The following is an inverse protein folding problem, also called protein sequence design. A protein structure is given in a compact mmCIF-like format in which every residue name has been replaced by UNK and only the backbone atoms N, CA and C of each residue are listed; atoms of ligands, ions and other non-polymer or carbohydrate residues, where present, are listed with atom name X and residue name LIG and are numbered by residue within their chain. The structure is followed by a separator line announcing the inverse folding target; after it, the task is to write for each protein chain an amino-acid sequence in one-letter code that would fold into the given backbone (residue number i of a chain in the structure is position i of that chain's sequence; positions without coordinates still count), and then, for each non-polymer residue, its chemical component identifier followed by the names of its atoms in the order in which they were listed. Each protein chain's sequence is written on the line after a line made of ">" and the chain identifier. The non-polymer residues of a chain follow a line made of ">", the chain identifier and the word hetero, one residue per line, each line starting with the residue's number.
data_IF_541899703321
#
_entry.id   IF_541899703321
#
_cell.length_a   1.000
_cell.length_b   1.000
_cell.length_c   1.000
_cell.angle_alpha   90.00
_cell.angle_beta   90.00
_cell.angle_gamma   90.00
#
_symmetry.space_group_name_H-M   'P 1'
#
loop_
_entity.id
_entity.type
_entity.pdbx_description
1 polymer ?
#
# COMPACT_ATOMS: atom_id res chain seq x y z
N UNK A 1 16.12 14.38 23.75
CA UNK A 1 16.76 14.22 22.14
C UNK A 1 15.07 14.72 21.81
N UNK A 2 15.16 15.38 20.66
CA UNK A 2 13.68 16.20 19.77
C UNK A 2 13.25 14.73 19.03
N UNK A 3 12.12 14.21 19.70
CA UNK A 3 11.49 13.34 18.87
C UNK A 3 11.31 13.51 17.57
N UNK A 4 11.58 12.43 16.56
CA UNK A 4 11.21 12.55 15.05
C UNK A 4 10.27 13.23 14.68
N UNK A 5 9.95 14.26 13.98
CA UNK A 5 8.74 14.59 12.96
C UNK A 5 8.46 12.92 11.99
N UNK A 6 6.87 12.87 12.44
CA UNK A 6 6.38 11.24 12.01
C UNK A 6 5.78 12.12 10.86
N UNK A 7 5.31 11.81 9.60
CA UNK A 7 4.74 12.19 8.57
C UNK A 7 3.23 12.03 8.15
N UNK A 8 2.79 11.40 9.45
CA UNK A 8 1.34 10.92 9.65
C UNK A 8 0.89 10.96 11.33
N UNK A 9 -0.13 11.26 11.71
CA UNK A 9 -0.57 11.16 13.16
C UNK A 9 -0.52 10.30 13.54
N UNK A 10 0.16 10.22 15.18
CA UNK A 10 -0.05 8.92 15.91
C UNK A 10 -0.33 9.57 17.19
N UNK A 11 -1.08 8.60 17.77
CA UNK A 11 -1.74 8.92 19.15
C UNK A 11 -0.89 8.66 19.98
N UNK A 12 -0.77 9.43 21.16
CA UNK A 12 0.53 9.87 22.21
C UNK A 12 1.14 8.87 22.83
N UNK A 13 0.17 7.17 22.96
CA UNK A 13 0.42 6.68 23.17
C UNK A 13 1.61 5.32 22.97
N UNK A 14 1.53 5.74 21.35
CA UNK A 14 2.62 4.86 20.41
C UNK A 14 3.43 5.71 20.02
N UNK A 15 3.61 6.97 20.16
CA UNK A 15 4.47 7.79 19.11
C UNK A 15 6.10 7.58 19.24
N UNK A 16 6.48 6.75 20.89
CA UNK A 16 7.70 6.74 21.01
C UNK A 16 8.09 5.32 19.70
N UNK A 17 7.40 4.33 19.58
CA UNK A 17 7.45 3.26 19.05
C UNK A 17 7.60 3.46 17.59
N UNK A 18 6.14 4.35 16.97
CA UNK A 18 6.45 4.56 15.59
C UNK A 18 7.62 5.36 15.75
N UNK A 19 8.02 6.10 16.01
CA UNK A 19 9.24 7.22 15.96
C UNK A 19 10.12 6.18 15.52
N UNK A 20 11.26 5.73 16.70
CA UNK A 20 11.97 4.24 15.92
C UNK A 20 11.59 3.66 14.69
N UNK A 21 10.52 2.66 14.40
CA UNK A 21 9.77 2.43 13.10
C UNK A 21 10.16 2.93 11.78
N UNK A 22 9.77 4.10 12.44
CA UNK A 22 9.92 5.31 11.22
C UNK A 22 11.13 5.55 10.64
N UNK A 23 12.31 5.76 11.71
CA UNK A 23 13.59 6.05 11.56
C UNK A 23 14.16 4.86 11.10
N UNK A 24 14.19 3.39 11.26
CA UNK A 24 14.40 2.32 10.92
C UNK A 24 13.77 2.04 9.33
N UNK A 25 12.89 2.62 9.14
CA UNK A 25 11.80 2.62 7.40
C UNK A 25 12.41 3.63 7.07
N UNK A 26 12.72 4.99 7.32
CA UNK A 26 13.06 5.98 6.48
C UNK A 26 13.96 5.89 5.71
N UNK A 27 15.16 5.01 6.02
CA UNK A 27 16.41 5.19 5.02
C UNK A 27 15.88 3.91 3.67
N UNK A 28 15.54 3.01 4.52
CA UNK A 28 14.78 1.73 3.26
C UNK A 28 13.74 2.67 2.41
N UNK A 29 12.80 3.38 2.71
CA UNK A 29 11.95 4.09 1.81
C UNK A 29 12.74 5.23 0.87
N UNK A 30 13.66 5.71 1.14
CA UNK A 30 14.83 6.41 0.45
C UNK A 30 15.26 5.48 -0.51
N UNK A 31 16.00 4.78 -0.22
CA UNK A 31 16.21 4.07 -1.21
C UNK A 31 15.34 3.37 -2.21
N UNK A 32 14.49 2.78 -2.05
CA UNK A 32 13.61 2.08 -2.53
C UNK A 32 12.87 2.99 -3.98
N UNK A 33 12.64 4.07 -3.24
CA UNK A 33 11.97 5.40 -3.98
C UNK A 33 12.35 6.61 -4.78
N UNK A 34 14.08 6.29 -4.18
CA UNK A 34 14.62 7.75 -4.32
C UNK A 34 15.98 7.03 -5.20
N UNK A 35 16.67 6.48 -4.16
CA UNK A 35 18.36 6.40 -4.81
C UNK A 35 18.04 5.28 -5.65
N UNK A 36 17.62 4.07 -6.05
CA UNK A 36 17.29 3.37 -6.36
C UNK A 36 17.15 3.98 -8.13
N UNK A 37 16.01 4.06 -8.23
CA UNK A 37 15.20 5.04 -9.64
C UNK A 37 16.52 6.12 -9.81
N UNK A 38 17.23 6.72 -9.31
CA UNK A 38 18.23 7.59 -9.70
C UNK A 38 19.56 7.07 -9.88
N UNK A 39 19.68 5.89 -9.70
CA UNK A 39 20.78 4.98 -10.31
C UNK A 39 20.89 4.87 -11.40
N UNK A 40 19.17 4.00 -11.82
CA UNK A 40 19.00 3.52 -12.94
C UNK A 40 18.61 4.61 -14.03
N UNK A 41 18.21 6.11 -13.71
CA UNK A 41 18.27 7.16 -14.51
C UNK A 41 19.92 7.20 -14.61
N UNK A 42 20.28 7.46 -14.20
CA UNK A 42 22.35 7.19 -14.44
C UNK A 42 22.65 6.80 -15.11
N UNK A 43 22.40 5.25 -14.67
CA UNK A 43 22.97 4.25 -15.40
C UNK A 43 22.56 4.56 -16.99
N UNK A 44 20.97 5.00 -17.41
CA UNK A 44 20.73 4.91 -18.46
C UNK A 44 21.53 6.48 -19.39
N UNK A 45 21.37 7.08 -18.46
CA UNK A 45 22.39 8.12 -19.19
C UNK A 45 23.70 7.90 -19.89
N UNK A 46 24.49 7.15 -18.78
CA UNK A 46 25.36 6.65 -19.07
C UNK A 46 25.76 5.67 -20.80
N UNK A 47 24.90 4.82 -20.59
CA UNK A 47 24.15 3.94 -21.52
C UNK A 47 24.26 5.03 -23.17
N UNK A 48 23.58 5.98 -22.75
CA UNK A 48 22.52 6.64 -24.08
C UNK A 48 23.82 7.02 -24.62
N UNK A 49 25.19 7.77 -23.73
CA UNK A 49 26.17 8.39 -24.36
C UNK A 49 26.88 7.36 -24.67
N UNK A 50 27.11 6.17 -24.09
CA UNK A 50 28.25 5.35 -24.45
C UNK A 50 27.36 4.73 -26.39
N UNK A 51 25.83 4.93 -26.41
CA UNK A 51 25.28 4.38 -27.52
C UNK A 51 25.16 5.30 -28.34
N UNK A 52 25.89 6.76 -28.45
CA UNK A 52 26.08 7.66 -29.76
C UNK A 52 24.95 8.49 -30.78
N UNK A 53 23.49 8.25 -29.52
CA UNK A 53 22.22 8.58 -30.41
C UNK A 53 21.43 7.87 -31.73
N UNK A 54 21.80 6.62 -31.19
CA UNK A 54 21.25 5.45 -31.21
C UNK A 54 19.58 5.66 -31.54
N UNK A 55 18.63 4.98 -32.20
CA UNK A 55 17.53 5.21 -32.01
C UNK A 55 16.61 4.26 -30.86
N UNK A 56 16.96 3.97 -30.58
CA UNK A 56 16.71 3.09 -29.59
C UNK A 56 16.92 3.91 -27.68
N UNK A 57 17.41 4.92 -28.45
CA UNK A 57 17.46 6.06 -27.00
C UNK A 57 16.20 6.82 -26.75
N UNK A 58 15.45 7.13 -27.75
CA UNK A 58 14.38 7.62 -27.00
C UNK A 58 13.38 6.33 -26.42
N UNK A 59 13.44 5.23 -26.63
CA UNK A 59 12.57 4.20 -25.91
C UNK A 59 13.20 3.97 -24.82
N UNK A 60 14.26 4.20 -24.70
CA UNK A 60 14.84 3.84 -23.26
C UNK A 60 14.53 5.57 -22.44
N UNK A 61 14.51 6.26 -22.86
CA UNK A 61 14.26 7.62 -22.60
C UNK A 61 12.09 7.23 -21.97
N UNK A 62 11.64 6.90 -22.91
CA UNK A 62 10.09 7.00 -22.73
C UNK A 62 9.73 5.86 -21.63
N UNK A 63 10.38 4.81 -21.10
CA UNK A 63 10.31 3.54 -19.95
C UNK A 63 10.99 4.39 -18.97
N UNK A 64 11.93 4.93 -18.70
CA UNK A 64 12.68 4.96 -17.81
C UNK A 64 12.26 6.62 -16.92
N UNK A 65 12.08 7.65 -17.64
CA UNK A 65 11.43 8.94 -17.36
C UNK A 65 10.68 9.25 -16.83
N UNK A 66 9.64 8.66 -16.90
CA UNK A 66 8.27 8.51 -16.64
C UNK A 66 7.96 7.44 -15.26
N UNK A 67 8.81 6.32 -15.41
CA UNK A 67 8.56 5.31 -14.24
C UNK A 67 9.88 5.96 -13.01
N UNK A 68 10.56 7.11 -13.15
CA UNK A 68 11.45 7.51 -12.38
C UNK A 68 10.63 8.53 -11.93
N UNK A 69 10.21 9.67 -12.94
CA UNK A 69 9.40 10.88 -12.21
C UNK A 69 8.14 10.04 -11.67
N UNK A 70 7.25 8.95 -11.43
CA UNK A 70 6.39 8.70 -11.16
C UNK A 70 6.56 7.97 -9.68
N UNK A 71 7.78 7.54 -9.10
CA UNK A 71 8.24 7.17 -8.07
C UNK A 71 9.08 8.16 -7.01
N UNK A 72 9.27 9.25 -7.91
CA UNK A 72 9.74 10.49 -7.25
C UNK A 72 8.18 10.87 -6.31
N UNK A 73 7.47 11.08 -7.61
CA UNK A 73 6.39 11.95 -6.90
C UNK A 73 5.57 11.24 -6.25
N UNK A 74 5.17 10.27 -6.08
CA UNK A 74 4.72 8.92 -5.19
C UNK A 74 5.47 9.11 -3.69
N UNK A 75 6.75 9.33 -3.98
CA UNK A 75 7.45 9.57 -2.15
C UNK A 75 6.96 11.06 -1.75
N UNK A 76 7.49 12.04 -3.11
CA UNK A 76 7.76 13.08 -2.52
C UNK A 76 5.92 14.05 -1.89
N UNK A 77 4.73 13.49 -2.94
CA UNK A 77 3.34 13.39 -2.24
C UNK A 77 2.56 13.17 -1.12
N UNK A 78 3.53 11.90 -0.52
CA UNK A 78 3.03 11.06 0.55
C UNK A 78 2.47 9.68 0.45
N UNK A 79 2.17 9.98 -1.15
CA UNK A 79 0.91 8.62 -1.44
C UNK A 79 1.59 7.57 -1.07
N UNK A 80 2.89 6.86 -0.76
CA UNK A 80 2.84 5.87 -0.04
C UNK A 80 2.40 5.51 1.36
N UNK A 81 2.18 6.53 2.00
CA UNK A 81 1.30 6.65 3.47
C UNK A 81 -0.21 6.00 3.36
N UNK A 82 -1.04 7.06 2.18
CA UNK A 82 -2.04 6.24 1.83
C UNK A 82 -2.27 5.15 1.23
N UNK A 83 -1.84 4.20 0.40
CA UNK A 83 -1.46 3.16 -0.57
C UNK A 83 -0.56 2.18 0.04
N UNK A 84 -0.67 1.73 1.49
CA UNK A 84 0.38 0.75 2.09
C UNK A 84 0.08 -0.39 1.14
N UNK A 85 -0.55 -0.88 0.63
CA UNK A 85 -0.52 -2.60 0.63
C UNK A 85 0.37 -3.25 -0.71
N UNK A 86 0.81 -2.19 -2.02
CA UNK A 86 1.68 -2.49 -3.06
C UNK A 86 2.95 -1.55 -3.42
N UNK A 87 3.36 -1.53 -2.16
CA UNK A 87 4.79 -0.78 -2.42
C UNK A 87 6.04 -1.55 -3.20
N UNK A 88 6.40 -2.74 -2.48
CA UNK A 88 6.67 -3.64 -3.27
C UNK A 88 6.49 -4.11 -4.80
N UNK A 89 5.00 -4.12 -5.13
CA UNK A 89 4.57 -4.52 -6.24
C UNK A 89 4.57 -2.89 -6.84
N UNK A 90 5.02 -1.91 -6.69
CA UNK A 90 5.37 -1.16 -7.13
C UNK A 90 7.24 -0.91 -7.76
N UNK A 91 7.84 -1.37 -6.77
CA UNK A 91 9.10 -0.77 -6.94
C UNK A 91 9.45 -2.22 -8.13
N UNK A 92 9.28 -3.44 -7.96
CA UNK A 92 9.29 -4.24 -9.07
C UNK A 92 8.97 -3.87 -9.76
N UNK A 93 7.39 -3.36 -10.09
CA UNK A 93 7.02 -3.25 -11.96
C UNK A 93 7.61 -2.04 -12.12
N UNK A 94 7.74 -0.85 -11.53
CA UNK A 94 8.52 0.15 -12.61
C UNK A 94 9.77 0.11 -12.72
N UNK A 95 10.56 -0.46 -11.40
CA UNK A 95 12.12 -1.27 -11.82
C UNK A 95 12.15 -2.43 -12.92
N UNK A 96 11.33 -2.82 -13.31
CA UNK A 96 10.97 -3.65 -14.73
C UNK A 96 10.98 -3.16 -15.72
N UNK A 97 10.04 -2.24 -15.93
CA UNK A 97 9.74 -1.04 -17.01
C UNK A 97 11.09 -0.19 -17.34
N UNK A 98 12.01 0.23 -16.51
CA UNK A 98 13.10 0.71 -16.09
C UNK A 98 14.08 -0.45 -16.75
N UNK A 99 14.15 -1.33 -16.53
CA UNK A 99 14.89 -3.01 -17.20
C UNK A 99 15.16 -2.55 -18.41
N UNK A 100 13.64 -3.20 -18.51
CA UNK A 100 12.71 -3.29 -20.13
C UNK A 100 13.67 -2.00 -21.42
N UNK A 101 13.26 -1.00 -20.47
CA UNK A 101 13.81 0.11 -21.90
C UNK A 101 15.43 0.52 -21.66
N UNK A 102 16.26 0.36 -20.77
CA UNK A 102 17.23 0.00 -20.41
C UNK A 102 18.53 -0.80 -21.33
N UNK A 103 17.80 -2.00 -21.27
CA UNK A 103 18.62 -3.26 -22.08
C UNK A 103 18.97 -2.94 -23.38
N UNK A 104 18.13 -2.37 -23.74
CA UNK A 104 18.02 -2.09 -25.67
C UNK A 104 19.63 -0.79 -26.25
N UNK A 105 19.38 0.01 -25.12
CA UNK A 105 20.47 0.87 -25.42
C UNK A 105 21.97 0.21 -24.61
N UNK A 106 21.93 -0.12 -23.72
CA UNK A 106 22.84 -1.28 -22.90
C UNK A 106 23.26 -1.90 -24.12
N UNK A 107 22.93 -2.66 -24.76
CA UNK A 107 23.49 -3.66 -25.41
C UNK A 107 24.10 -2.63 -27.23
N UNK A 108 23.79 -1.55 -27.26
CA UNK A 108 24.19 -0.76 -28.36
C UNK A 108 25.28 0.01 -28.23
N UNK A 109 25.36 0.63 -26.63
CA UNK A 109 26.59 1.18 -26.00
C UNK A 109 28.02 -0.22 -25.92
N UNK A 110 27.35 -1.62 -25.68
CA UNK A 110 28.10 -2.53 -25.84
C UNK A 110 29.16 -2.62 -24.58
N UNK A 111 30.16 -3.47 -24.34
CA UNK A 111 31.56 -3.51 -24.15
C UNK A 111 31.48 -3.64 -22.72
N UNK A 112 32.43 -3.25 -22.00
CA UNK A 112 32.11 -2.97 -20.21
C UNK A 112 31.02 -2.07 -19.79
N UNK A 113 30.82 -0.86 -20.29
CA UNK A 113 29.83 0.21 -20.09
C UNK A 113 28.23 -0.35 -20.60
N UNK A 114 27.86 -0.94 -21.40
CA UNK A 114 26.94 -1.75 -21.32
C UNK A 114 26.54 -3.05 -20.38
N UNK A 115 27.06 -3.41 -19.86
CA UNK A 115 27.69 -4.69 -18.91
C UNK A 115 27.54 -4.06 -17.70
N UNK A 116 28.03 -3.04 -17.13
CA UNK A 116 27.85 -2.34 -15.96
C UNK A 116 26.99 -1.54 -15.42
N UNK A 117 26.12 -0.96 -16.85
CA UNK A 117 25.17 -0.09 -16.59
C UNK A 117 23.83 -1.23 -16.37
N UNK A 118 23.49 -1.99 -17.18
CA UNK A 118 22.75 -3.06 -17.04
C UNK A 118 22.90 -3.82 -14.87
N UNK A 119 24.25 -4.87 -15.04
CA UNK A 119 24.08 -4.68 -13.53
C UNK A 119 23.67 -3.98 -12.60
N UNK A 120 24.30 -2.75 -12.85
CA UNK A 120 23.70 -1.54 -12.04
C UNK A 120 22.34 -1.37 -11.39
N UNK A 121 21.57 -1.80 -13.04
CA UNK A 121 20.30 -1.08 -12.80
C UNK A 121 19.45 -2.36 -12.25
N UNK A 122 19.73 -3.47 -12.23
CA UNK A 122 19.30 -4.86 -11.78
C UNK A 122 19.14 -5.33 -10.79
N UNK A 123 20.63 -4.93 -9.76
CA UNK A 123 20.79 -4.57 -8.50
C UNK A 123 20.25 -3.68 -7.83
N UNK A 124 20.45 -2.33 -8.92
CA UNK A 124 18.74 -1.29 -7.99
C UNK A 124 17.80 -1.63 -7.62
N UNK A 125 17.08 -2.24 -8.88
CA UNK A 125 15.97 -3.02 -8.77
C UNK A 125 15.57 -3.41 -7.42
N UNK A 126 16.41 -4.97 -7.59
CA UNK A 126 16.18 -5.54 -6.15
C UNK A 126 16.47 -5.23 -5.41
N UNK A 127 17.25 -4.03 -5.13
CA UNK A 127 17.90 -3.74 -3.65
C UNK A 127 16.21 -2.61 -3.16
N UNK A 128 15.86 -2.17 -4.25
CA UNK A 128 14.91 -1.17 -4.29
C UNK A 128 13.46 -2.02 -3.52
N UNK A 129 13.06 -3.55 -4.80
CA UNK A 129 12.22 -4.24 -3.88
C UNK A 129 12.49 -4.90 -2.20
N UNK A 130 13.43 -5.56 -2.46
CA UNK A 130 14.06 -5.37 -1.01
C UNK A 130 13.80 -4.12 0.04
N UNK A 131 14.15 -2.99 -0.44
CA UNK A 131 14.03 -2.08 0.48
C UNK A 131 12.43 -1.37 0.84
N UNK A 132 11.85 -1.79 0.06
CA UNK A 132 10.16 -1.26 0.19
C UNK A 132 9.48 -2.67 0.78
N UNK A 133 10.07 -3.98 1.05
CA UNK A 133 9.62 -4.82 1.81
C UNK A 133 9.74 -4.43 3.10
N UNK A 134 11.25 -4.33 3.27
CA UNK A 134 11.00 -4.32 4.15
C UNK A 134 10.81 -2.88 5.22
N UNK A 135 11.05 -1.95 4.77
CA UNK A 135 10.02 -0.53 5.03
C UNK A 135 9.02 -0.95 5.31
N UNK A 136 7.99 -1.76 3.97
CA UNK A 136 6.82 -2.23 5.04
C UNK A 136 6.38 -2.93 5.98
N UNK A 137 7.44 -4.33 6.22
CA UNK A 137 7.26 -4.69 7.27
C UNK A 137 7.50 -4.00 8.40
N UNK A 138 8.64 -3.34 8.33
CA UNK A 138 8.88 -2.47 9.69
C UNK A 138 7.97 -1.51 10.29
N UNK A 139 6.85 -0.50 9.21
CA UNK A 139 5.62 -0.07 9.72
C UNK A 139 4.79 -0.59 10.23
N UNK A 140 4.13 -1.84 8.90
CA UNK A 140 2.84 -2.35 8.99
C UNK A 140 2.78 -3.90 9.67
N UNK A 141 4.11 -4.72 10.46
CA UNK A 141 3.56 -5.70 11.25
C UNK A 141 4.12 -5.12 12.37
N UNK A 142 2.63 -5.61 12.87
CA UNK A 142 2.11 -5.18 14.42
C UNK A 142 1.17 -6.38 14.69
N UNK A 143 1.46 -7.28 15.58
CA UNK A 143 0.59 -7.93 16.29
C UNK A 143 -0.42 -7.44 17.44
N UNK A 144 0.00 -6.61 17.64
CA UNK A 144 -0.80 -6.09 18.99
C UNK A 144 -1.50 -4.38 18.81
N UNK A 145 -1.84 -4.02 17.61
CA UNK A 145 -2.92 -3.40 17.43
C UNK A 145 -2.07 -1.71 17.21
N UNK A 146 -0.95 -1.63 16.53
CA UNK A 146 0.05 -0.55 17.01
C UNK A 146 -0.48 0.39 15.99
N UNK A 147 -0.88 -0.07 14.72
CA UNK A 147 -1.60 0.59 13.33
C UNK A 147 -2.82 1.11 13.70
N UNK A 148 -4.02 0.61 14.47
CA UNK A 148 -4.89 1.69 15.16
C UNK A 148 -4.29 2.94 15.83
N UNK A 149 -3.47 2.82 16.19
CA UNK A 149 -2.82 4.23 17.22
C UNK A 149 -2.31 5.06 15.36
N UNK A 150 -2.40 4.91 14.65
CA UNK A 150 -2.02 5.51 13.59
C UNK A 150 -2.76 6.51 12.45
N UNK A 151 -3.15 7.33 12.01
CA UNK A 151 -3.97 7.87 10.60
C UNK A 151 -3.87 7.35 9.98
N UNK A 152 -2.98 6.24 9.33
CA UNK A 152 -2.94 5.75 8.12
C UNK A 152 -4.16 4.62 8.33
N UNK A 153 -4.70 4.32 7.07
CA UNK A 153 -5.47 3.67 6.57
C UNK A 153 -5.06 2.25 6.63
N UNK A 154 -5.78 1.54 7.42
CA UNK A 154 -5.68 0.03 7.55
C UNK A 154 -6.72 -0.96 6.23
N UNK A 155 -5.71 -1.77 5.02
CA UNK A 155 -7.06 -1.93 4.95
C UNK A 155 -6.55 -3.52 4.59
N UNK A 156 -7.94 -4.58 4.57
CA UNK A 156 -8.05 -5.67 4.65
C UNK A 156 -8.85 -6.32 3.63
N UNK A 157 -8.55 -7.27 3.24
CA UNK A 157 -9.30 -8.44 2.22
C UNK A 157 -10.48 -8.47 2.61
N UNK A 158 -11.49 -8.66 1.68
CA UNK A 158 -13.19 -9.52 2.49
C UNK A 158 -12.81 -10.96 2.00
N UNK A 159 -13.30 -11.35 2.83
CA UNK A 159 -13.70 -12.66 2.28
C UNK A 159 -15.25 -13.10 1.83
N UNK A 160 -14.93 -12.99 0.40
CA UNK A 160 -15.75 -12.79 -0.09
C UNK A 160 -16.20 -14.46 -1.80
N UNK A 161 -17.61 -14.92 -1.83
CA UNK A 161 -16.93 -16.13 -2.57
C UNK A 161 -16.41 -15.77 -3.53
N UNK A 162 -14.96 -16.56 -4.41
CA UNK A 162 -14.72 -17.08 -5.69
C UNK A 162 -16.28 -17.63 -6.30
N UNK A 163 -15.75 -17.29 -7.83
CA UNK A 163 -14.88 -17.10 -8.64
C UNK A 163 -14.88 -15.19 -8.81
N UNK A 164 -16.31 -14.57 -8.61
CA UNK A 164 -16.38 -13.18 -9.31
C UNK A 164 -16.26 -12.04 -8.80
N UNK A 165 -16.29 -11.76 -7.10
CA UNK A 165 -15.72 -10.63 -6.33
C UNK A 165 -14.89 -10.67 -5.61
N UNK A 166 -14.10 -9.25 -5.60
CA UNK A 166 -12.99 -8.92 -4.82
C UNK A 166 -13.45 -7.75 -3.90
N UNK A 167 -13.20 -7.71 -2.92
CA UNK A 167 -13.37 -6.58 -1.83
C UNK A 167 -12.15 -6.33 -0.85
N UNK A 168 -12.36 -5.28 -0.21
CA UNK A 168 -11.42 -4.03 0.59
C UNK A 168 -12.29 -3.48 1.67
N UNK A 169 -11.77 -3.62 2.96
CA UNK A 169 -12.53 -3.05 4.02
C UNK A 169 -11.23 -2.42 4.35
N UNK A 170 -11.41 -0.91 4.67
CA UNK A 170 -10.28 0.28 5.14
C UNK A 170 -10.43 0.56 6.54
N UNK A 171 -10.09 0.91 7.86
CA UNK A 171 -10.29 1.44 8.74
C UNK A 171 -9.35 2.81 8.04
N UNK A 172 -10.30 4.30 7.74
CA UNK A 172 -9.88 5.13 7.63
C UNK A 172 -9.43 6.07 8.73
N UNK A 173 -9.12 7.58 8.58
CA UNK A 173 -9.19 8.27 9.57
C UNK A 173 -10.42 8.68 9.96
N UNK A 174 -11.53 8.98 9.74
CA UNK A 174 -12.63 9.17 10.25
C UNK A 174 -13.96 8.28 10.13
N UNK A 175 -13.69 7.20 8.96
CA UNK A 175 -14.49 6.22 8.87
C UNK A 175 -14.48 4.90 8.38
N UNK A 176 -15.04 3.84 8.55
CA UNK A 176 -14.67 2.66 8.03
C UNK A 176 -15.21 2.79 6.49
N UNK A 177 -14.95 2.23 5.47
CA UNK A 177 -15.68 2.10 3.93
C UNK A 177 -15.12 0.60 3.92
N UNK A 178 -15.84 0.45 2.78
CA UNK A 178 -15.55 -1.20 2.07
C UNK A 178 -16.31 -1.26 0.23
N UNK A 179 -15.82 -1.62 -0.45
CA UNK A 179 -15.99 -1.80 -1.20
C UNK A 179 -15.71 -3.30 -2.33
N UNK A 180 -16.48 -3.63 -3.39
CA UNK A 180 -16.86 -4.58 -3.96
C UNK A 180 -16.94 -4.30 -5.36
N UNK A 181 -15.73 -5.31 -6.00
CA UNK A 181 -15.44 -5.02 -7.47
C UNK A 181 -15.41 -6.63 -8.59
N UNK A 182 -16.10 -6.96 -9.05
CA UNK A 182 -15.64 -7.82 -9.94
C UNK A 182 -14.45 -7.69 -10.08
N UNK A 183 -14.15 -9.37 -9.92
CA UNK A 183 -12.36 -9.61 -9.89
C UNK A 183 -11.84 -9.42 -11.82
N UNK A 184 -11.08 -9.14 -11.72
CA UNK A 184 -10.05 -9.26 -12.78
C UNK A 184 -11.23 -7.86 -13.32
N UNK A 185 -11.74 -6.91 -12.67
CA UNK A 185 -11.59 -5.39 -13.40
C UNK A 185 -10.82 -4.38 -12.00
N UNK A 186 -9.28 -4.83 -12.19
CA UNK A 186 -8.48 -3.92 -11.51
C UNK A 186 -8.23 -2.65 -12.05
N UNK A 187 -8.34 -1.42 -11.46
CA UNK A 187 -8.30 -0.36 -12.27
C UNK A 187 -9.76 0.49 -13.12
N UNK A 188 -10.61 -0.28 -12.75
CA UNK A 188 -11.81 0.33 -12.81
C UNK A 188 -12.41 0.97 -11.93
N UNK A 189 -13.17 2.53 -12.03
CA UNK A 189 -13.71 3.13 -10.94
C UNK A 189 -15.23 2.75 -11.40
N UNK A 190 -15.38 1.48 -10.60
CA UNK A 190 -17.03 1.22 -10.22
C UNK A 190 -16.78 -0.09 -9.42
N UNK A 191 -17.32 0.58 -8.45
CA UNK A 191 -17.66 -0.71 -7.34
C UNK A 191 -19.25 -1.28 -7.55
N UNK A 192 -18.82 -2.72 -7.63
CA UNK A 192 -20.62 -3.61 -7.88
C UNK A 192 -21.43 -2.80 -6.81
N UNK A 193 -20.86 -2.69 -5.08
CA UNK A 193 -21.57 -2.35 -4.14
C UNK A 193 -20.12 -1.60 -3.06
N UNK A 194 -20.37 -0.47 -2.36
CA UNK A 194 -19.64 0.31 -1.09
C UNK A 194 -20.59 0.78 -0.03
N UNK A 195 -19.86 0.36 0.95
CA UNK A 195 -21.02 0.85 2.56
C UNK A 195 -19.74 1.72 2.37
N UNK A 196 -20.20 2.77 3.67
CA UNK A 196 -19.12 3.40 4.90
C UNK A 196 -19.88 3.69 5.69
N UNK A 197 -19.30 3.94 6.89
CA UNK A 197 -19.86 3.93 8.21
C UNK A 197 -18.85 5.29 8.86
N UNK A 198 -18.89 6.49 9.48
CA UNK A 198 -18.34 7.26 9.99
C UNK A 198 -18.41 6.90 10.97
N UNK A 199 -16.87 7.32 11.88
CA UNK A 199 -16.75 6.57 13.09
C UNK A 199 -17.70 6.96 14.15
N UNK A 200 -18.16 8.66 14.00
CA UNK A 200 -19.14 9.12 15.10
C UNK A 200 -20.46 8.27 14.84
N UNK A 201 -20.77 7.78 14.04
CA UNK A 201 -22.01 7.30 14.23
C UNK A 201 -21.88 5.50 14.68
N UNK A 202 -20.89 4.91 15.12
CA UNK A 202 -20.16 3.70 15.68
C UNK A 202 -20.41 3.63 16.90
N UNK A 203 -21.66 2.40 17.37
CA UNK A 203 -21.80 2.34 18.73
C UNK A 203 -21.32 0.67 19.12
N UNK A 204 -21.00 0.32 18.42
CA UNK A 204 -20.27 -1.19 18.64
C UNK A 204 -19.80 -1.67 17.54
N UNK A 205 -18.99 -2.48 17.96
CA UNK A 205 -18.00 -3.84 17.15
C UNK A 205 -18.05 -5.01 18.07
N UNK A 206 -18.34 -6.03 17.31
CA UNK A 206 -18.18 -7.21 17.61
C UNK A 206 -18.40 -8.42 16.51
N UNK A 207 -17.29 -9.62 16.40
CA UNK A 207 -17.30 -10.62 15.48
C UNK A 207 -18.72 -11.60 15.79
N UNK A 208 -19.72 -11.79 14.91
CA UNK A 208 -20.47 -12.68 15.16
C UNK A 208 -20.18 -13.92 14.09
N UNK A 209 -21.02 -15.09 14.25
CA UNK A 209 -20.59 -16.67 13.00
C UNK A 209 -21.72 -16.22 12.66
N UNK A 210 -21.51 -16.15 11.11
CA UNK A 210 -23.01 -16.24 9.99
C UNK A 210 -22.67 -17.69 9.61
N UNK A 211 -24.29 -18.28 9.81
CA UNK A 211 -24.75 -19.53 9.32
C UNK A 211 -24.80 -19.40 7.82
N UNK A 212 -24.93 -20.58 7.07
CA UNK A 212 -25.44 -20.55 5.28
C UNK A 212 -26.82 -20.42 5.58
N UNK A 213 -27.32 -20.96 6.41
CA UNK A 213 -29.20 -20.65 6.09
C UNK A 213 -29.48 -19.23 6.52
N UNK A 214 -28.66 -18.18 6.93
CA UNK A 214 -29.09 -16.84 7.36
C UNK A 214 -28.04 -15.97 7.42
N UNK A 215 -27.46 -15.59 6.11
CA UNK A 215 -26.61 -14.40 5.41
C UNK A 215 -26.79 -13.29 5.43
N UNK A 216 -26.89 -12.44 6.41
CA UNK A 216 -26.83 -10.98 6.10
C UNK A 216 -26.09 -10.19 5.13
N UNK A 217 -26.68 -8.97 4.70
CA UNK A 217 -26.19 -8.33 3.77
C UNK A 217 -25.22 -7.46 3.85
N UNK A 218 -23.73 -8.08 3.22
CA UNK A 218 -22.67 -6.84 2.90
C UNK A 218 -22.53 -5.16 2.53
N UNK A 219 -23.57 -5.97 1.36
CA UNK A 219 -24.30 -4.39 0.75
C UNK A 219 -25.95 -5.00 -0.08
N UNK A 220 -25.84 -4.25 -0.71
CA UNK A 220 -27.56 -4.41 -1.36
C UNK A 220 -27.32 -5.53 -2.46
N UNK A 221 -28.25 -6.70 -2.18
CA UNK A 221 -28.07 -7.92 -2.86
C UNK A 221 -26.71 -9.26 -2.83
N UNK A 222 -25.73 -8.29 -2.10
CA UNK A 222 -24.14 -9.47 -1.63
C UNK A 222 -24.76 -9.42 -0.38
N UNK A 223 -24.74 -11.02 -0.29
CA UNK A 223 -24.90 -12.04 1.06
C UNK A 223 -23.63 -11.75 1.68
N UNK A 224 -23.15 -12.24 2.62
CA UNK A 224 -21.68 -12.78 3.46
C UNK A 224 -21.79 -14.00 3.57
N UNK A 225 -20.55 -14.25 3.18
CA UNK A 225 -20.28 -15.68 3.32
C UNK A 225 -20.51 -16.60 4.61
N UNK A 226 -20.67 -17.38 4.85
CA UNK A 226 -20.95 -18.30 5.74
C UNK A 226 -19.62 -18.41 6.88
N UNK A 227 -19.36 -17.95 7.85
CA UNK A 227 -18.06 -18.00 8.76
C UNK A 227 -18.50 -16.48 9.67
N UNK A 228 -16.92 -16.35 10.26
CA UNK A 228 -16.75 -14.90 10.91
C UNK A 228 -16.87 -13.90 10.16
N UNK A 229 -17.91 -12.69 10.85
CA UNK A 229 -18.00 -11.53 10.04
C UNK A 229 -17.76 -10.63 11.13
N UNK A 230 -17.61 -8.83 11.00
CA UNK A 230 -17.85 -8.23 11.76
C UNK A 230 -18.88 -7.24 11.48
N UNK A 231 -20.05 -7.52 12.63
CA UNK A 231 -20.92 -6.33 12.88
C UNK A 231 -20.71 -5.30 13.70
N UNK A 232 -20.76 -3.90 12.52
CA UNK A 232 -20.62 -2.51 13.24
C UNK A 232 -22.20 -1.99 13.47
N UNK A 233 -22.22 -2.38 15.06
CA UNK A 233 -23.28 -1.51 15.00
C UNK A 233 -23.31 0.10 14.82
N UNK A 234 -24.44 0.64 14.28
CA UNK A 234 -24.44 2.14 14.35
C UNK A 234 -25.86 2.73 14.40
N UNK A 235 -25.95 3.92 14.54
CA UNK A 235 -27.52 4.22 14.86
C UNK A 235 -28.44 4.02 14.26
N UNK A 236 -28.06 3.67 12.59
CA UNK A 236 -28.78 3.27 11.94
C UNK A 236 -29.57 2.23 11.26
N UNK A 237 -28.71 1.42 12.46
CA UNK A 237 -28.33 -0.17 12.26
C UNK A 237 -27.44 -0.91 12.23
N UNK A 238 -27.28 -1.71 11.93
CA UNK A 238 -26.00 -2.84 11.54
C UNK A 238 -25.43 -2.82 10.12
N UNK A 239 -24.42 -2.78 10.17
CA UNK A 239 -23.57 -3.07 9.16
C UNK A 239 -22.01 -4.31 9.34
N UNK A 240 -22.31 -4.45 8.07
CA UNK A 240 -21.96 -6.17 7.98
C UNK A 240 -20.48 -6.14 7.02
N UNK A 241 -19.32 -6.68 8.05
CA UNK A 241 -18.16 -6.57 7.01
C UNK A 241 -17.63 -7.95 6.87
N UNK A 242 -17.09 -8.50 6.09
CA UNK A 242 -16.81 -10.17 5.87
C UNK A 242 -15.19 -9.87 5.59
N UNK A 243 -14.44 -9.42 6.78
CA UNK A 243 -12.82 -9.13 6.86
C UNK A 243 -12.11 -10.65 6.11
N UNK A 244 -11.23 -10.49 6.32
CA UNK A 244 -10.85 -12.29 5.97
C UNK A 244 -10.28 -12.86 6.93
N UNK A 245 -9.93 -11.79 7.97
CA UNK A 245 -9.74 -11.96 9.62
C UNK A 245 -10.09 -11.13 10.61
N UNK A 246 -11.71 -11.30 10.67
CA UNK A 246 -12.63 -11.03 11.22
C UNK A 246 -12.24 -10.79 13.03
N UNK A 247 -11.90 -11.40 13.49
CA UNK A 247 -10.98 -10.69 14.71
C UNK A 247 -10.35 -10.07 15.11
N UNK A 248 -9.26 -9.96 14.30
CA UNK A 248 -7.74 -9.00 14.32
C UNK A 248 -8.60 -7.43 13.32
N UNK A 249 -9.57 -7.59 12.43
CA UNK A 249 -10.10 -6.46 11.80
C UNK A 249 -10.83 -6.31 13.21
N UNK A 250 -11.62 -6.75 13.87
CA UNK A 250 -12.69 -6.11 14.77
C UNK A 250 -12.07 -5.46 16.05
N UNK A 251 -10.69 -6.12 16.21
CA UNK A 251 -9.93 -5.72 17.20
C UNK A 251 -9.38 -4.41 17.06
N UNK A 252 -8.62 -4.17 15.74
CA UNK A 252 -8.21 -3.05 15.54
C UNK A 252 -9.01 -1.74 15.09
N UNK A 253 -10.45 -2.16 14.81
CA UNK A 253 -11.36 -1.28 14.77
C UNK A 253 -12.28 -0.82 16.10
N UNK A 254 -12.02 -1.64 17.02
CA UNK A 254 -12.52 -0.99 18.10
C UNK A 254 -11.31 -0.51 19.02
N UNK A 255 -10.14 -0.59 18.99
CA UNK A 255 -9.17 -0.07 19.76
C UNK A 255 -8.88 1.43 18.40
N UNK A 256 -9.05 1.35 17.66
CA UNK A 256 -9.03 2.68 16.71
C UNK A 256 -9.96 3.97 17.20
N UNK A 257 -11.24 3.01 17.70
CA UNK A 257 -12.19 4.17 18.06
C UNK A 257 -12.21 4.51 19.69
N UNK A 258 -11.97 3.39 20.63
CA UNK A 258 -11.23 3.72 21.98
C UNK A 258 -9.90 5.51 21.82
N UNK A 259 -8.85 4.94 21.11
CA UNK A 259 -7.88 5.80 20.49
C UNK A 259 -8.68 7.39 20.11
N UNK A 260 -9.34 7.33 19.75
CA UNK A 260 -10.50 8.97 18.60
C UNK A 260 -11.32 9.26 20.17
N UNK A 261 -11.36 8.65 20.58
CA UNK A 261 -12.32 9.17 22.03
C UNK A 261 -11.21 9.71 23.10
N UNK A 262 -10.20 9.29 23.58
CA UNK A 262 -8.98 9.33 24.03
C UNK A 262 -8.39 11.06 23.52
N UNK A 263 -8.68 11.23 22.55
CA UNK A 263 -7.55 12.20 21.82
C UNK A 263 -6.45 12.17 21.88
N UNK A 264 -5.74 13.10 21.59
CA UNK A 264 -4.16 13.14 22.22
C UNK A 264 -3.68 12.69 20.81
N UNK A 265 -3.78 12.79 19.82
CA UNK A 265 -3.34 12.83 18.09
C UNK A 265 -2.68 13.67 18.34
N UNK A 266 -1.24 13.60 17.52
CA UNK A 266 -0.23 14.63 17.06
C UNK A 266 0.78 13.82 16.24
#
# INVERSE_FOLDING_TARGET
>A
MRQPALPFAVHASRRAEFGQRWDRARLALLAAFVVAPLVVLGATIAALIGAGGHPTSALALAFVVPTVGYLLWFRLSGRFLVRTRFWAVRAVSFGLAQLFGLLPVAVVAGGFVGALCSALAAVAVVASTISATRAHQVLFTSNDGALAATNLPIERDLRIHPPLLYGTATIGTQELSWSLKPRGQYGFRGSLASGNVAFGEITGVRVEQVSEHAAPLVAPGVPAPPGPVVVVSTRRGDAIVAAKDAAEFAALLDLRLRLIAEGAWA
#
